data_IF_333339001213
#
_entry.id   IF_333339001213
#
_cell.length_a   1.000
_cell.length_b   1.000
_cell.length_c   1.000
_cell.angle_alpha   90.00
_cell.angle_beta   90.00
_cell.angle_gamma   90.00
#
_symmetry.space_group_name_H-M   'P 1'
#
loop_
_entity.id
_entity.type
_entity.pdbx_description
1 polymer ?
#
# COMPACT_ATOMS: atom_id res chain seq x y z
N UNK A 1 11.91 31.29 -1.78
CA UNK A 1 12.10 29.96 -1.36
C UNK A 1 11.80 28.59 -1.92
N UNK A 2 12.74 28.63 -2.59
CA UNK A 2 12.72 26.43 -2.96
C UNK A 2 12.51 25.71 -1.73
N UNK A 3 11.57 25.03 -1.54
CA UNK A 3 11.63 23.66 -0.82
C UNK A 3 12.21 22.47 -1.43
N UNK A 4 12.89 22.35 -1.51
CA UNK A 4 13.47 20.91 -2.15
C UNK A 4 13.15 19.84 -1.31
N UNK A 5 12.51 18.93 -1.61
CA UNK A 5 11.94 17.26 -0.87
C UNK A 5 12.26 16.38 -1.32
N UNK A 6 13.04 15.65 -0.70
CA UNK A 6 13.57 14.82 -1.21
C UNK A 6 12.94 13.51 -0.58
N UNK A 7 12.81 12.33 -0.98
CA UNK A 7 12.10 10.94 -0.89
C UNK A 7 13.25 10.00 -1.01
N UNK A 8 13.02 9.76 0.66
CA UNK A 8 14.11 8.44 0.84
C UNK A 8 13.43 6.80 1.03
N UNK A 9 14.17 5.80 0.24
CA UNK A 9 13.77 4.45 0.56
C UNK A 9 13.73 4.00 1.72
N UNK A 10 13.01 3.60 2.61
CA UNK A 10 13.43 2.95 3.74
C UNK A 10 13.85 1.53 3.68
N UNK A 11 14.10 1.15 3.14
CA UNK A 11 14.85 -0.07 2.54
C UNK A 11 16.30 -0.20 2.60
N UNK A 12 16.57 0.98 1.64
CA UNK A 12 18.17 0.57 1.39
C UNK A 12 18.79 2.39 1.75
N UNK A 13 18.20 3.10 2.07
CA UNK A 13 18.03 4.48 2.44
C UNK A 13 18.67 5.48 1.21
N UNK A 14 18.51 5.59 -0.13
CA UNK A 14 18.89 5.48 -1.26
C UNK A 14 17.83 6.76 -1.16
N UNK A 15 17.98 8.30 -1.99
CA UNK A 15 17.38 9.23 -1.87
C UNK A 15 16.96 9.65 -3.62
N UNK A 16 15.56 10.06 -3.43
CA UNK A 16 15.53 10.02 -4.91
C UNK A 16 14.84 11.74 -4.89
N UNK A 17 15.09 12.28 -5.73
CA UNK A 17 14.17 13.61 -6.13
C UNK A 17 12.73 13.61 -6.64
N UNK A 18 12.28 12.48 -6.95
CA UNK A 18 10.66 12.35 -7.31
C UNK A 18 9.93 11.27 -6.42
N UNK A 19 8.62 11.15 -6.21
CA UNK A 19 8.18 9.85 -5.72
C UNK A 19 8.07 8.64 -6.68
N UNK A 20 8.01 8.83 -7.81
CA UNK A 20 8.06 7.57 -8.19
C UNK A 20 9.33 6.94 -8.31
N UNK A 21 10.54 7.75 -8.14
CA UNK A 21 11.81 6.65 -8.36
C UNK A 21 12.18 6.26 -7.03
N UNK A 22 11.54 6.67 -5.96
CA UNK A 22 11.42 6.50 -4.60
C UNK A 22 10.40 5.42 -4.82
N UNK A 23 9.07 5.34 -4.97
CA UNK A 23 8.10 4.06 -4.90
C UNK A 23 9.01 2.82 -5.91
N UNK A 24 9.08 3.31 -7.15
CA UNK A 24 9.81 2.15 -8.14
C UNK A 24 11.06 1.15 -7.22
N UNK A 25 11.83 1.95 -6.45
CA UNK A 25 13.33 1.32 -5.15
C UNK A 25 12.44 0.54 -4.42
N UNK A 26 11.54 1.30 -3.65
CA UNK A 26 10.93 0.12 -2.84
C UNK A 26 10.35 -1.46 -3.71
N UNK A 27 9.05 -1.09 -4.53
CA UNK A 27 8.86 -2.23 -5.52
C UNK A 27 9.90 -3.10 -5.69
N UNK A 28 11.15 -2.80 -6.02
CA UNK A 28 11.91 -3.86 -6.62
C UNK A 28 12.53 -4.44 -5.22
N UNK A 29 12.28 -3.97 -4.28
CA UNK A 29 13.07 -4.78 -2.77
C UNK A 29 11.83 -5.94 -2.77
N UNK A 30 10.61 -5.59 -3.00
CA UNK A 30 9.53 -6.84 -2.70
C UNK A 30 9.52 -7.42 -3.88
N UNK A 31 10.17 -7.42 -5.23
CA UNK A 31 10.52 -8.00 -6.30
C UNK A 31 9.08 -7.90 -7.13
N UNK A 32 8.13 -6.87 -7.24
CA UNK A 32 7.23 -6.13 -7.86
C UNK A 32 7.33 -5.10 -8.94
N UNK A 33 6.68 -4.82 -10.02
CA UNK A 33 6.25 -3.57 -10.71
C UNK A 33 6.02 -2.72 -9.89
N UNK A 34 6.23 -1.34 -10.36
CA UNK A 34 5.96 0.22 -10.49
C UNK A 34 4.09 -0.39 -9.87
N UNK A 35 3.46 -0.73 -11.06
CA UNK A 35 2.45 -1.34 -11.41
C UNK A 35 1.47 -2.03 -9.94
N UNK A 36 2.58 -2.91 -9.83
CA UNK A 36 2.30 -3.91 -8.63
C UNK A 36 2.34 -3.28 -7.44
N UNK A 37 3.38 -2.79 -7.19
CA UNK A 37 3.07 -2.10 -5.74
C UNK A 37 1.95 -1.03 -5.57
N UNK A 38 1.95 -0.05 -6.51
CA UNK A 38 0.89 0.83 -6.43
C UNK A 38 0.03 0.00 -6.10
N UNK A 39 -1.17 -0.97 -6.76
CA UNK A 39 -2.00 -1.61 -6.73
C UNK A 39 -2.07 -2.49 -5.00
N UNK A 40 -0.90 -2.88 -4.87
CA UNK A 40 -0.41 -3.01 -3.27
C UNK A 40 -0.67 -2.21 -2.09
N UNK A 41 -0.59 -0.88 -2.44
CA UNK A 41 -0.92 -0.03 -1.24
C UNK A 41 -1.63 0.60 -1.42
N UNK A 42 -2.65 0.39 -2.97
CA UNK A 42 -3.99 0.75 -2.96
C UNK A 42 -5.10 -0.22 -1.65
N UNK A 43 -4.67 -1.07 -2.27
CA UNK A 43 -5.38 -2.32 -1.33
C UNK A 43 -5.18 -1.92 -0.08
N UNK A 44 -3.84 -1.65 0.51
CA UNK A 44 -3.78 -1.94 2.37
C UNK A 44 -4.79 -0.42 2.38
N UNK A 45 -4.62 0.93 1.52
CA UNK A 45 -5.33 1.89 1.80
C UNK A 45 -6.86 1.48 2.18
N UNK A 46 -7.46 0.47 1.05
CA UNK A 46 -8.63 0.35 1.09
C UNK A 46 -8.99 -0.16 2.32
N UNK A 47 -8.39 -1.81 2.87
CA UNK A 47 -8.43 -2.29 4.13
C UNK A 47 -8.58 -1.34 5.20
N UNK A 48 -8.01 -0.38 5.04
CA UNK A 48 -7.64 0.59 6.19
C UNK A 48 -9.01 1.09 6.39
N UNK A 49 -9.36 1.73 5.24
CA UNK A 49 -10.43 3.28 5.12
C UNK A 49 -11.45 2.35 5.53
N UNK A 50 -11.79 0.78 5.02
CA UNK A 50 -12.85 0.03 5.42
C UNK A 50 -12.99 -0.58 6.64
N UNK A 51 -11.96 -0.31 7.63
CA UNK A 51 -12.08 -0.72 8.64
C UNK A 51 -12.10 0.46 9.70
N UNK A 52 -11.57 1.50 9.35
CA UNK A 52 -11.93 2.68 10.08
C UNK A 52 -13.70 3.02 9.96
N UNK A 53 -14.35 2.97 8.93
CA UNK A 53 -15.94 3.23 8.42
C UNK A 53 -16.40 1.84 9.28
N UNK A 54 -15.57 0.60 9.58
CA UNK A 54 -16.74 -0.84 10.25
C UNK A 54 -16.62 -0.04 11.90
N UNK A 55 -15.57 0.54 12.37
CA UNK A 55 -15.39 0.75 13.84
C UNK A 55 -16.20 2.00 14.23
N UNK A 56 -17.07 2.80 12.97
CA UNK A 56 -17.54 3.84 13.33
C UNK A 56 -19.00 3.43 12.96
N UNK A 57 -19.37 3.24 11.80
CA UNK A 57 -20.88 2.19 11.72
C UNK A 57 -20.59 0.82 11.52
N UNK A 58 -20.30 -0.09 12.61
CA UNK A 58 -20.48 -1.38 12.67
C UNK A 58 -21.76 -1.88 12.24
N UNK A 59 -21.64 -2.19 11.02
CA UNK A 59 -23.43 -3.21 10.38
C UNK A 59 -22.63 -4.53 9.41
N UNK A 60 -23.51 -4.78 9.35
CA UNK A 60 -23.44 -6.25 8.54
C UNK A 60 -22.85 -5.67 7.24
N UNK A 61 -23.49 -4.36 6.34
CA UNK A 61 -22.59 -4.21 5.08
C UNK A 61 -21.41 -3.85 5.12
N UNK A 62 -21.11 -3.19 6.41
CA UNK A 62 -19.48 -2.65 6.65
C UNK A 62 -18.45 -3.62 6.78
N UNK A 63 -18.89 -4.49 7.56
CA UNK A 63 -18.23 -5.82 8.09
C UNK A 63 -17.86 -6.58 6.85
N UNK A 64 -19.14 -6.63 5.86
CA UNK A 64 -19.00 -7.25 4.99
C UNK A 64 -18.05 -6.76 3.98
N UNK A 65 -17.68 -5.60 3.76
CA UNK A 65 -16.75 -4.43 2.77
C UNK A 65 -15.38 -4.94 3.50
N UNK A 66 -15.57 -4.59 4.55
CA UNK A 66 -14.11 -4.69 5.21
C UNK A 66 -13.53 -6.13 5.04
N UNK A 67 -14.12 -7.14 5.29
CA UNK A 67 -13.68 -8.46 5.13
C UNK A 67 -13.08 -9.24 3.76
N UNK A 68 -13.98 -8.27 2.25
CA UNK A 68 -13.88 -8.12 1.11
C UNK A 68 -11.77 -7.38 1.01
N UNK A 69 -12.27 -5.88 1.28
CA UNK A 69 -10.51 -5.65 1.71
C UNK A 69 -9.47 -6.49 1.73
N UNK A 70 -9.82 -6.97 3.03
CA UNK A 70 -8.27 -7.59 4.04
C UNK A 70 -8.58 -9.03 3.36
N UNK A 71 -8.96 -9.68 2.90
CA UNK A 71 -9.19 -10.87 1.89
C UNK A 71 -8.42 -10.52 0.52
N UNK A 72 -9.00 -9.72 0.00
CA UNK A 72 -8.01 -9.24 -1.49
C UNK A 72 -7.28 -8.86 -1.35
N UNK A 73 -6.74 -8.03 -0.13
CA UNK A 73 -5.32 -7.51 0.53
C UNK A 73 -4.36 -8.70 1.09
N UNK A 74 -4.44 -9.95 1.39
CA UNK A 74 -3.90 -11.28 1.73
C UNK A 74 -3.91 -11.65 0.72
N UNK A 75 -4.37 -11.93 -0.24
CA UNK A 75 -4.90 -13.10 -1.36
C UNK A 75 -3.40 -12.33 -2.15
N UNK A 76 -3.31 -10.75 -2.36
CA UNK A 76 -1.88 -10.29 -3.10
C UNK A 76 -0.84 -10.50 -2.59
N UNK A 77 -0.77 -10.45 -1.27
CA UNK A 77 0.40 -10.69 -0.45
C UNK A 77 0.95 -12.17 -0.51
N UNK A 78 -0.52 -13.42 -1.12
CA UNK A 78 0.17 -14.49 -0.65
C UNK A 78 0.59 -14.88 -2.17
N UNK A 79 0.73 -13.84 -3.15
CA UNK A 79 0.76 -14.42 -4.84
C UNK A 79 1.70 -13.99 -4.70
N UNK A 80 2.49 -12.53 -4.02
CA UNK A 80 4.04 -12.64 -4.52
C UNK A 80 4.60 -12.69 -3.10
N UNK A 81 4.12 -13.65 -2.09
CA UNK A 81 5.20 -14.01 -1.01
C UNK A 81 5.46 -12.54 -0.33
N UNK A 82 4.44 -11.73 0.12
CA UNK A 82 5.41 -10.51 0.82
C UNK A 82 4.79 -10.72 2.22
N UNK A 83 4.18 -11.81 2.92
CA UNK A 83 3.89 -11.80 4.50
C UNK A 83 4.77 -12.45 5.16
#
# INVERSE_FOLDING_TARGET
MKTVIHYKCEKCGAVFDTTSAALACEAKHYNLSLDEYNHWMALKKLAEDAGKICGIRKNEKTENEFDVAVNKLLAFEKVHNLS
#
